data_IF_360274910705
#
_entry.id   IF_360274910705
#
_cell.length_a   1.000
_cell.length_b   1.000
_cell.length_c   1.000
_cell.angle_alpha   90.00
_cell.angle_beta   90.00
_cell.angle_gamma   90.00
#
_symmetry.space_group_name_H-M   'P 1'
#
loop_
_entity.id
_entity.type
_entity.pdbx_description
1 polymer ?
#
# COMPACT_ATOMS: atom_id res chain seq x y z
N UNK A 1 43.21 -13.31 -48.36
CA UNK A 1 43.72 -12.92 -46.68
C UNK A 1 42.27 -14.27 -45.69
N UNK A 2 43.19 -15.08 -45.02
CA UNK A 2 42.37 -16.26 -43.96
C UNK A 2 41.80 -15.37 -43.06
N UNK A 3 40.73 -15.25 -42.91
CA UNK A 3 40.12 -15.31 -41.69
C UNK A 3 40.47 -16.25 -40.77
N UNK A 4 41.18 -16.00 -39.48
CA UNK A 4 41.80 -16.98 -38.26
C UNK A 4 40.29 -16.29 -37.68
N UNK A 5 39.18 -18.09 -37.66
CA UNK A 5 38.04 -18.03 -36.89
C UNK A 5 38.45 -18.49 -35.16
N UNK A 6 38.97 -17.81 -34.57
CA UNK A 6 39.40 -18.45 -33.32
C UNK A 6 37.83 -18.83 -32.44
N UNK A 7 37.30 -20.04 -32.35
CA UNK A 7 36.55 -20.58 -31.95
C UNK A 7 36.52 -20.52 -30.26
N UNK A 8 35.83 -20.35 -29.39
CA UNK A 8 35.43 -20.60 -28.26
C UNK A 8 36.07 -22.35 -27.61
N UNK A 9 37.03 -22.07 -26.69
CA UNK A 9 37.15 -23.65 -26.11
C UNK A 9 35.89 -24.17 -25.14
N UNK A 10 35.28 -25.54 -25.22
CA UNK A 10 34.64 -26.16 -24.27
C UNK A 10 35.12 -25.78 -22.70
N UNK A 11 36.24 -25.39 -22.22
CA UNK A 11 36.42 -25.16 -20.84
C UNK A 11 36.37 -23.64 -20.97
N UNK A 12 36.56 -23.03 -21.93
CA UNK A 12 36.34 -21.38 -21.24
C UNK A 12 34.20 -21.41 -21.21
N UNK A 13 33.33 -22.00 -21.86
CA UNK A 13 31.62 -22.06 -22.07
C UNK A 13 31.70 -22.45 -20.53
N UNK A 14 32.68 -23.92 -20.16
CA UNK A 14 32.11 -24.53 -19.03
C UNK A 14 32.46 -23.31 -18.02
N UNK A 15 33.59 -22.75 -17.69
CA UNK A 15 33.92 -22.09 -16.69
C UNK A 15 32.88 -20.72 -16.44
N UNK A 16 32.27 -20.39 -17.35
CA UNK A 16 31.44 -19.00 -17.83
C UNK A 16 30.11 -19.35 -17.21
N UNK A 17 29.83 -20.94 -17.35
CA UNK A 17 28.00 -21.20 -17.30
C UNK A 17 28.24 -21.58 -15.69
N UNK A 18 29.21 -22.34 -15.16
CA UNK A 18 29.65 -22.49 -13.51
C UNK A 18 29.35 -20.87 -13.01
N UNK A 19 30.44 -20.13 -13.15
CA UNK A 19 29.93 -18.67 -12.42
C UNK A 19 28.73 -17.99 -12.58
N UNK A 20 28.51 -18.10 -14.14
CA UNK A 20 26.60 -17.42 -13.76
C UNK A 20 25.83 -18.93 -12.90
N UNK A 21 25.77 -19.64 -12.47
CA UNK A 21 24.92 -20.27 -12.16
C UNK A 21 25.58 -20.73 -10.59
N UNK A 22 26.80 -19.99 -9.97
CA UNK A 22 26.85 -19.42 -8.85
C UNK A 22 26.23 -17.85 -8.31
N UNK A 23 25.91 -17.40 -9.34
CA UNK A 23 26.18 -15.92 -9.06
C UNK A 23 24.34 -15.76 -9.49
N UNK A 24 23.54 -16.39 -10.32
CA UNK A 24 22.19 -16.73 -10.37
C UNK A 24 21.19 -17.40 -8.95
N UNK A 25 22.04 -18.08 -8.17
CA UNK A 25 21.50 -18.92 -6.85
C UNK A 25 22.01 -17.73 -6.03
N UNK A 26 22.87 -17.38 -5.61
CA UNK A 26 23.14 -16.00 -4.44
C UNK A 26 22.07 -14.66 -5.02
N UNK A 27 22.01 -14.58 -6.06
CA UNK A 27 21.43 -13.13 -6.64
C UNK A 27 19.63 -13.00 -6.25
N UNK A 28 19.24 -14.46 -6.70
CA UNK A 28 17.38 -14.89 -6.39
C UNK A 28 17.32 -14.67 -5.35
N UNK A 29 17.63 -15.09 -4.04
CA UNK A 29 17.64 -15.14 -2.58
C UNK A 29 17.78 -13.70 -2.25
N UNK A 30 18.90 -12.98 -2.39
CA UNK A 30 19.01 -11.60 -1.98
C UNK A 30 18.04 -10.86 -2.82
N UNK A 31 17.35 -10.95 -4.22
CA UNK A 31 16.50 -9.92 -4.43
C UNK A 31 15.07 -10.29 -4.09
N UNK A 32 14.46 -11.62 -3.74
CA UNK A 32 13.23 -12.00 -2.82
C UNK A 32 13.58 -11.02 -1.38
N UNK A 33 14.73 -10.92 -0.48
CA UNK A 33 14.75 -10.58 0.27
C UNK A 33 14.44 -8.78 0.22
N UNK A 34 15.14 -8.20 -0.73
CA UNK A 34 15.23 -6.98 -1.13
C UNK A 34 13.04 -6.33 -1.21
N UNK A 35 12.67 -7.23 -2.40
CA UNK A 35 11.45 -7.30 -2.54
C UNK A 35 10.57 -6.89 -1.42
N UNK A 36 10.51 -8.31 -0.69
CA UNK A 36 10.08 -8.51 0.50
C UNK A 36 10.22 -6.98 1.68
N UNK A 37 11.15 -6.69 1.93
CA UNK A 37 11.32 -5.55 2.59
C UNK A 37 11.03 -4.11 1.66
N UNK A 38 11.22 -3.90 0.51
CA UNK A 38 10.42 -3.11 -0.72
C UNK A 38 9.01 -3.08 0.12
N UNK A 39 8.50 -3.67 -0.24
CA UNK A 39 6.74 -3.97 -0.11
C UNK A 39 6.40 -3.36 1.41
N UNK A 40 7.26 -4.21 2.06
CA UNK A 40 7.09 -3.45 3.69
C UNK A 40 6.85 -2.31 3.91
N UNK A 41 7.95 -1.12 3.16
CA UNK A 41 8.23 -0.14 3.33
C UNK A 41 7.27 0.39 2.72
N UNK A 42 6.69 0.11 1.45
CA UNK A 42 5.56 1.12 0.72
C UNK A 42 4.74 0.94 1.44
N UNK A 43 4.01 -0.10 2.17
CA UNK A 43 2.30 -0.31 2.97
C UNK A 43 2.96 0.66 4.00
N UNK A 44 3.66 0.77 4.70
CA UNK A 44 4.21 2.01 5.83
C UNK A 44 3.88 3.04 5.44
N UNK A 45 4.76 3.30 4.38
CA UNK A 45 4.43 5.05 3.66
C UNK A 45 2.97 5.30 3.06
N UNK A 46 2.47 4.25 2.44
CA UNK A 46 0.97 4.50 2.70
C UNK A 46 -0.21 4.68 4.22
N UNK A 47 0.42 3.72 4.71
CA UNK A 47 -0.07 4.55 6.59
C UNK A 47 -0.05 5.60 6.51
N UNK A 48 1.07 6.00 6.52
CA UNK A 48 1.30 7.50 6.64
C UNK A 48 0.59 8.42 6.06
N UNK A 49 1.10 8.19 4.62
CA UNK A 49 0.02 9.03 3.48
C UNK A 49 -1.66 8.90 3.74
N UNK A 50 -1.82 8.15 4.37
CA UNK A 50 -3.51 7.79 4.38
C UNK A 50 -3.93 8.54 5.66
N UNK A 51 -3.00 8.37 6.87
CA UNK A 51 -3.09 9.20 7.98
C UNK A 51 -3.01 10.43 8.10
N UNK A 52 -1.80 11.27 7.73
CA UNK A 52 -1.41 12.72 7.16
C UNK A 52 -2.73 13.21 6.65
N UNK A 53 -3.64 12.38 5.48
CA UNK A 53 -4.39 12.83 4.42
C UNK A 53 -5.81 13.14 5.57
N UNK A 54 -6.02 11.73 6.00
CA UNK A 54 -7.39 12.03 6.86
C UNK A 54 -7.08 13.40 7.84
N UNK A 55 -6.16 13.26 8.14
CA UNK A 55 -6.02 14.48 9.51
C UNK A 55 -5.98 15.96 9.21
N UNK A 56 -5.30 15.88 7.40
CA UNK A 56 -5.39 17.17 6.56
C UNK A 56 -6.87 17.54 6.67
N UNK A 57 -7.70 16.62 6.05
CA UNK A 57 -8.89 16.67 5.37
C UNK A 57 -9.77 17.39 6.96
N UNK A 58 -9.92 16.96 7.91
CA UNK A 58 -10.14 17.10 8.99
C UNK A 58 -10.26 18.51 9.56
N UNK A 59 -8.88 19.05 9.42
CA UNK A 59 -8.92 20.14 9.65
C UNK A 59 -8.75 21.25 8.84
N UNK A 60 -9.52 20.77 7.68
CA UNK A 60 -10.45 21.67 6.76
C UNK A 60 -11.85 21.98 7.34
N UNK A 61 -12.29 20.79 7.54
CA UNK A 61 -14.00 21.23 8.19
C UNK A 61 -13.48 21.87 9.44
N UNK A 62 -12.67 21.97 10.28
CA UNK A 62 -12.80 22.93 11.75
C UNK A 62 -12.15 23.85 10.80
N UNK A 63 -11.88 24.14 10.14
CA UNK A 63 -11.76 25.89 9.85
C UNK A 63 -13.53 26.33 9.00
N UNK A 64 -13.77 25.19 8.15
CA UNK A 64 -14.81 25.64 7.43
C UNK A 64 -15.66 24.43 7.27
N UNK A 65 -17.12 24.74 8.15
CA UNK A 65 -17.75 23.58 8.75
C UNK A 65 -19.10 23.51 7.51
N UNK A 66 -19.09 24.33 6.71
CA UNK A 66 -19.74 24.27 5.36
C UNK A 66 -19.50 23.48 4.13
N UNK A 67 -17.62 23.48 3.97
CA UNK A 67 -17.32 22.86 3.26
C UNK A 67 -17.54 21.06 3.18
N UNK A 68 -16.72 20.64 2.02
CA UNK A 68 -16.47 19.22 1.11
C UNK A 68 -15.38 18.88 0.99
N UNK A 69 -14.78 17.81 2.03
CA UNK A 69 -14.07 17.54 1.86
C UNK A 69 -13.47 16.03 1.13
N UNK A 70 -12.16 15.27 1.00
CA UNK A 70 -12.20 14.22 0.21
C UNK A 70 -12.48 14.14 -0.92
N UNK A 71 -11.92 15.20 -1.60
CA UNK A 71 -13.04 15.18 -3.06
C UNK A 71 -12.03 14.55 -3.75
N UNK A 72 -12.48 13.55 -4.86
CA UNK A 72 -11.50 13.23 -5.56
C UNK A 72 -11.87 13.65 -7.21
N UNK A 73 -10.46 14.30 -8.02
CA UNK A 73 -10.75 15.06 -9.27
C UNK A 73 -11.46 16.45 -8.74
N UNK A 74 -11.75 16.85 -7.51
CA UNK A 74 -12.34 18.01 -7.16
C UNK A 74 -13.97 17.75 -7.18
N UNK A 75 -14.48 16.97 -7.57
CA UNK A 75 -16.00 15.85 -7.39
C UNK A 75 -16.04 15.30 -6.24
N UNK A 76 -17.62 15.39 -5.90
CA UNK A 76 -18.01 14.46 -4.91
C UNK A 76 -17.17 14.45 -3.42
N UNK A 77 -17.15 13.98 -2.27
CA UNK A 77 -16.50 13.96 -1.21
C UNK A 77 -17.56 13.83 -0.04
N UNK A 78 -17.07 14.32 1.08
CA UNK A 78 -18.08 14.28 2.75
C UNK A 78 -18.70 15.13 2.98
N UNK A 79 -19.14 16.04 3.48
CA UNK A 79 -19.93 17.12 3.82
C UNK A 79 -19.38 17.28 5.21
N UNK A 80 -18.59 17.98 5.65
CA UNK A 80 -17.83 18.51 7.24
C UNK A 80 -19.39 19.39 7.87
N UNK A 81 -20.20 18.84 7.51
CA UNK A 81 -21.45 19.43 8.27
C UNK A 81 -21.39 18.44 9.87
N UNK A 82 -20.85 19.25 11.03
CA UNK A 82 -21.65 18.95 12.06
C UNK A 82 -22.93 18.84 12.74
N UNK A 83 -23.39 17.23 13.09
CA UNK A 83 -24.41 17.38 13.27
C UNK A 83 -25.29 16.04 13.18
N UNK A 84 -25.08 15.35 12.10
CA UNK A 84 -25.94 14.32 12.12
C UNK A 84 -25.02 13.60 10.92
N UNK A 85 -23.95 12.47 11.35
CA UNK A 85 -23.51 11.27 10.42
C UNK A 85 -22.56 11.55 9.15
N UNK A 86 -22.60 12.76 8.71
CA UNK A 86 -21.87 13.37 7.50
C UNK A 86 -19.95 13.09 7.86
N UNK A 87 -19.64 12.87 8.85
CA UNK A 87 -18.33 12.33 9.49
C UNK A 87 -18.07 11.51 10.02
N UNK A 88 -18.84 10.74 10.44
CA UNK A 88 -18.78 9.34 11.05
C UNK A 88 -17.90 8.58 10.36
N UNK A 89 -17.29 7.81 11.46
CA UNK A 89 -15.42 7.15 10.62
C UNK A 89 -16.31 6.10 9.96
N UNK A 90 -17.65 5.25 9.56
CA UNK A 90 -17.80 4.61 8.98
C UNK A 90 -18.20 5.72 7.71
N UNK A 91 -18.47 6.36 7.08
CA UNK A 91 -18.74 6.96 6.28
C UNK A 91 -17.34 7.68 5.14
N UNK A 92 -16.05 7.97 5.92
CA UNK A 92 -15.13 7.79 5.79
C UNK A 92 -14.15 6.49 5.56
N UNK A 93 -14.38 5.58 6.12
CA UNK A 93 -14.11 4.16 5.61
C UNK A 93 -14.38 4.04 4.80
N UNK A 94 -16.28 3.90 4.25
CA UNK A 94 -16.79 3.67 2.95
C UNK A 94 -16.46 4.54 1.66
N UNK A 95 -15.81 5.55 2.17
CA UNK A 95 -15.69 6.20 0.65
C UNK A 95 -14.52 6.14 0.37
N UNK A 96 -13.38 5.99 1.14
CA UNK A 96 -11.95 5.80 0.66
C UNK A 96 -11.69 4.46 0.83
N UNK A 97 -12.45 3.39 0.96
CA UNK A 97 -12.57 1.97 0.36
C UNK A 97 -12.80 2.28 -1.44
N UNK A 98 -13.64 2.82 -1.67
CA UNK A 98 -14.44 2.68 -3.02
C UNK A 98 -13.23 3.25 -4.09
N UNK A 99 -12.72 2.49 -5.16
CA UNK A 99 -12.01 3.08 -6.03
C UNK A 99 -13.22 4.50 -6.97
N UNK A 100 -14.07 4.26 -6.98
CA UNK A 100 -14.99 5.30 -8.06
C UNK A 100 -14.70 6.82 -6.79
N UNK A 101 -14.95 6.69 -5.53
CA UNK A 101 -15.08 7.95 -4.39
C UNK A 101 -13.35 8.44 -4.02
N UNK A 102 -12.97 7.33 -3.54
CA UNK A 102 -11.56 7.47 -3.32
C UNK A 102 -10.52 8.24 -3.30
N UNK A 103 -10.36 9.54 -2.75
CA UNK A 103 -8.70 10.49 -3.18
C UNK A 103 -7.71 9.72 -3.25
N UNK A 104 -8.01 8.67 -2.54
CA UNK A 104 -6.27 7.66 -2.10
C UNK A 104 -6.47 6.39 -3.66
N UNK A 105 -5.55 6.62 -4.49
CA UNK A 105 -5.23 5.68 -5.78
C UNK A 105 -3.68 4.78 -5.45
N UNK A 106 -3.30 5.24 -4.18
CA UNK A 106 -2.37 4.28 -3.67
C UNK A 106 -2.88 2.36 -4.20
N UNK A 107 -2.26 1.61 -4.47
CA UNK A 107 -2.14 0.43 -5.03
C UNK A 107 -1.21 -0.48 -4.05
N UNK A 108 -1.70 -1.46 -3.75
CA UNK A 108 -1.79 -2.86 -2.90
C UNK A 108 -0.29 -3.37 -3.48
N UNK A 109 0.66 -2.74 -2.56
CA UNK A 109 2.02 -3.68 -3.03
C UNK A 109 2.21 -4.86 -3.00
N UNK A 110 1.76 -5.51 -2.47
CA UNK A 110 1.38 -7.06 -2.70
C UNK A 110 -0.06 -7.50 -3.60
N UNK A 111 -0.49 -6.89 -4.20
CA UNK A 111 -1.32 -7.33 -5.17
C UNK A 111 -2.04 -5.51 -5.92
N UNK A 112 -1.41 -5.20 -6.90
CA UNK A 112 -1.74 -4.13 -7.87
C UNK A 112 -2.47 -3.96 -8.68
N UNK A 113 -4.13 -5.29 -8.29
CA UNK A 113 -5.06 -5.07 -8.75
C UNK A 113 -5.95 -4.13 -8.34
N UNK A 114 -5.98 -4.07 -7.22
CA UNK A 114 -6.54 -3.72 -5.64
C UNK A 114 -6.14 -2.30 -5.14
N UNK A 115 -7.13 -1.59 -4.79
CA UNK A 115 -6.34 -0.66 -3.40
C UNK A 115 -5.92 -0.70 -2.86
N UNK A 116 -5.08 0.35 -2.11
CA UNK A 116 -3.96 -0.21 -0.72
C UNK A 116 -5.19 -0.05 0.62
N UNK A 117 -5.89 1.00 0.16
CA UNK A 117 -7.16 1.28 1.39
C UNK A 117 -8.50 -0.05 1.39
N UNK A 118 -8.87 -0.29 2.24
CA UNK A 118 -9.76 -1.83 2.64
C UNK A 118 -10.89 -1.41 3.49
N UNK A 119 -11.77 -2.00 3.90
CA UNK A 119 -12.50 -1.61 5.29
C UNK A 119 -11.92 -2.86 5.92
N UNK A 120 -11.84 -2.56 7.31
CA UNK A 120 -11.31 -3.40 7.94
C UNK A 120 -12.46 -4.31 8.87
N UNK A 121 -13.35 -5.14 8.29
CA UNK A 121 -14.21 -5.76 8.21
C UNK A 121 -13.93 -7.22 8.85
N UNK A 122 -14.21 -7.45 10.28
CA UNK A 122 -13.72 -8.95 11.13
C UNK A 122 -11.89 -9.55 11.04
N UNK A 123 -11.41 -10.60 10.84
CA UNK A 123 -10.69 -10.94 10.77
C UNK A 123 -9.86 -11.53 9.64
N UNK A 124 -10.03 -10.80 8.49
CA UNK A 124 -9.83 -10.90 6.94
C UNK A 124 -8.97 -10.09 6.50
N UNK A 125 -7.92 -10.09 6.94
CA UNK A 125 -6.57 -8.72 6.41
C UNK A 125 -5.92 -9.18 5.15
N UNK A 126 -6.26 -8.58 4.33
CA UNK A 126 -5.34 -8.90 2.80
C UNK A 126 -3.71 -8.42 2.93
N UNK A 127 -2.70 -9.03 2.60
CA UNK A 127 -1.27 -8.35 3.07
C UNK A 127 -1.29 -7.00 2.18
N UNK A 128 -0.52 -5.98 2.66
CA UNK A 128 -0.27 -5.10 2.17
C UNK A 128 -1.69 -3.87 2.19
N UNK A 129 -2.58 -4.40 2.71
CA UNK A 129 -3.83 -3.28 2.88
C UNK A 129 -3.47 -2.40 3.95
N UNK A 130 -3.66 -1.33 4.10
CA UNK A 130 -4.31 -0.04 5.10
C UNK A 130 -5.55 -0.22 5.50
N UNK A 131 -5.84 -1.24 6.58
CA UNK A 131 -7.50 -0.86 7.00
C UNK A 131 -7.46 0.16 7.87
N UNK A 132 -8.85 0.89 7.60
CA UNK A 132 -9.53 1.51 8.39
C UNK A 132 -10.90 0.88 9.23
N UNK A 133 -10.60 1.39 9.97
CA UNK A 133 -12.23 0.56 10.77
C UNK A 133 -12.66 1.74 11.90
N UNK A 134 -14.11 1.67 11.59
CA UNK A 134 -14.45 2.75 12.91
C UNK A 134 -14.69 2.16 13.65
N UNK A 135 -14.21 3.13 15.01
CA UNK A 135 -14.08 2.22 16.45
C UNK A 135 -15.32 2.60 17.10
N UNK A 136 -15.49 4.47 16.62
CA UNK A 136 -16.94 5.15 17.47
C UNK A 136 -17.39 6.10 16.26
N UNK A 137 -18.15 6.76 16.48
CA UNK A 137 -18.64 8.16 16.00
C UNK A 137 -17.61 8.87 15.32
N UNK A 138 -16.32 8.80 16.53
CA UNK A 138 -15.55 10.06 16.49
C UNK A 138 -14.28 9.60 16.02
N UNK A 139 -14.31 7.88 16.61
CA UNK A 139 -12.66 6.98 16.43
C UNK A 139 -12.27 6.45 15.43
N UNK A 140 -11.27 7.12 14.35
CA UNK A 140 -11.17 5.67 13.27
C UNK A 140 -10.04 5.39 13.77
N UNK A 141 -9.95 3.91 13.78
CA UNK A 141 -8.40 3.08 13.99
C UNK A 141 -8.29 2.59 12.40
N UNK A 142 -6.42 2.45 12.24
CA UNK A 142 -6.16 2.71 10.89
C UNK A 142 -5.17 1.43 11.37
N UNK A 143 -4.93 0.47 10.63
CA UNK A 143 -4.30 -0.90 10.56
C UNK A 143 -3.47 -1.23 9.68
N UNK A 144 -2.10 -1.31 9.39
CA UNK A 144 -1.56 -2.00 8.43
C UNK A 144 -1.10 -3.15 8.54
N UNK A 145 -1.59 -4.26 7.61
CA UNK A 145 -1.33 -5.57 7.08
C UNK A 145 0.14 -5.72 6.33
N UNK A 146 1.10 -5.67 7.11
CA UNK A 146 2.97 -6.41 6.40
C UNK A 146 3.20 -7.93 6.38
N UNK A 147 2.11 -8.66 6.11
CA UNK A 147 2.72 -9.81 5.93
C UNK A 147 1.21 -10.98 6.54
N UNK A 148 0.88 -12.08 5.78
CA UNK A 148 0.04 -13.14 5.93
C UNK A 148 0.27 -14.49 6.96
N UNK A 149 1.49 -14.28 7.88
CA UNK A 149 1.93 -15.17 8.51
C UNK A 149 2.00 -14.48 10.45
N UNK A 150 0.84 -14.94 10.24
CA UNK A 150 0.64 -14.48 12.74
C UNK A 150 0.73 -12.88 12.85
N UNK A 151 -0.40 -12.69 13.21
CA UNK A 151 -0.94 -11.82 14.26
C UNK A 151 0.29 -10.75 14.62
N UNK A 152 0.63 -9.56 14.43
CA UNK A 152 0.77 -8.05 14.52
C UNK A 152 -0.17 -6.58 14.32
N UNK A 153 -1.06 -6.78 14.70
CA UNK A 153 -1.95 -5.37 15.32
C UNK A 153 -0.86 -4.42 15.72
N UNK A 154 0.03 -3.87 14.79
CA UNK A 154 0.49 -1.94 15.23
C UNK A 154 -0.87 -1.43 14.97
N UNK A 155 -1.38 -1.41 16.59
CA UNK A 155 -2.08 -0.13 16.36
C UNK A 155 -1.77 1.29 17.14
N UNK A 156 -1.49 1.96 16.23
CA UNK A 156 -1.14 3.35 16.48
C UNK A 156 -2.43 3.87 16.57
N UNK A 157 -2.09 4.74 18.06
CA UNK A 157 -3.43 5.62 18.60
C UNK A 157 -3.26 6.94 18.24
#
# INVERSE_FOLDING_TARGET
>A
MKKNNKGFTLIELLVVVAIIGILAAVGVVAYNGYISSAKKNAVKSIHNNVMKYIASEYTKCSINDGDTIMKKGGTGGLACKTGTQYLAASNITAHLETEATSPIEDKNPYDTDNLAVDEGTGDTYSAGTVTISPTSDSLITITTVSYTHLRAHETTP
#
